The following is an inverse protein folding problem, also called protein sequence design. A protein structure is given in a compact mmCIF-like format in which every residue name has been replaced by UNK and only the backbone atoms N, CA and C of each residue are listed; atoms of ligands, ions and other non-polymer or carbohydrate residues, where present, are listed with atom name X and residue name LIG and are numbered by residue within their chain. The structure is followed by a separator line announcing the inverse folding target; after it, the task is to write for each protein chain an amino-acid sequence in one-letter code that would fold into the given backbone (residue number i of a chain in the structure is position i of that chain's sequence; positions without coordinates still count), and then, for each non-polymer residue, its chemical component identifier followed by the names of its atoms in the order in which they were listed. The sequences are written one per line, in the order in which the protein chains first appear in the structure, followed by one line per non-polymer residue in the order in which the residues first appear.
data_IF_395087198118
#
_entry.id   IF_395087198118
#
_cell.length_a   1.000
_cell.length_b   1.000
_cell.length_c   1.000
_cell.angle_alpha   90.00
_cell.angle_beta   90.00
_cell.angle_gamma   90.00
#
_symmetry.space_group_name_H-M   'P 1'
#
loop_
_entity.id
_entity.type
_entity.pdbx_description
1 polymer ?
#
# COMPACT_ATOMS: atom_id res chain seq x y z
N UNK A 1 8.95 -3.57 5.16
CA UNK A 1 8.35 -4.88 4.52
C UNK A 1 8.85 -4.56 3.07
N UNK A 2 8.98 -5.45 2.54
CA UNK A 2 9.28 -5.67 1.08
C UNK A 2 8.04 -6.05 0.09
N UNK A 3 7.15 -5.09 -0.43
CA UNK A 3 6.76 -5.60 -1.63
C UNK A 3 6.82 -6.03 -2.99
N UNK A 4 6.58 -7.17 -3.90
CA UNK A 4 7.12 -7.48 -5.29
C UNK A 4 5.53 -6.96 -6.11
N UNK A 5 5.85 -6.31 -7.23
CA UNK A 5 4.83 -5.85 -7.79
C UNK A 5 5.69 -6.29 -9.40
N UNK A 6 4.54 -7.28 -9.64
CA UNK A 6 5.11 -8.29 -11.18
C UNK A 6 4.91 -8.11 -11.90
N UNK A 7 4.02 -6.74 -12.23
CA UNK A 7 3.89 -6.45 -13.86
C UNK A 7 3.76 -4.98 -13.26
N UNK A 8 3.66 -3.74 -14.17
CA UNK A 8 3.11 -2.34 -14.00
C UNK A 8 2.02 -2.56 -13.42
N UNK A 9 1.75 -1.37 -12.50
CA UNK A 9 0.46 -1.13 -11.92
C UNK A 9 0.14 0.45 -12.22
N UNK A 10 -0.60 0.75 -11.56
CA UNK A 10 -1.49 2.00 -11.10
C UNK A 10 -1.65 2.38 -9.83
N UNK A 11 -1.92 3.18 -9.29
CA UNK A 11 -2.80 3.66 -7.76
C UNK A 11 -3.27 5.19 -8.24
N UNK A 12 -4.96 4.59 -8.62
CA UNK A 12 -5.33 6.03 -9.64
C UNK A 12 -4.55 6.40 -10.68
N UNK A 13 -4.06 7.91 -10.72
CA UNK A 13 -2.81 8.23 -11.64
C UNK A 13 -1.36 7.94 -11.90
N UNK A 14 -1.38 7.48 -10.67
CA UNK A 14 0.15 7.15 -10.54
C UNK A 14 0.71 5.85 -10.58
N UNK A 15 1.72 6.26 -11.91
CA UNK A 15 2.18 4.69 -12.32
C UNK A 15 3.11 3.94 -11.43
N UNK A 16 3.16 2.51 -11.40
CA UNK A 16 4.15 2.05 -10.44
C UNK A 16 4.40 0.94 -11.36
N UNK A 17 5.77 1.29 -11.59
CA UNK A 17 6.36 -0.29 -12.05
C UNK A 17 6.72 -1.40 -11.66
N UNK A 18 7.07 -2.07 -12.30
CA UNK A 18 7.19 -3.78 -11.82
C UNK A 18 8.63 -3.60 -11.02
N UNK A 19 8.63 -3.98 -9.92
CA UNK A 19 9.76 -4.02 -9.00
C UNK A 19 9.45 -4.36 -7.48
N UNK A 20 10.76 -4.42 -6.87
CA UNK A 20 10.89 -4.68 -5.16
C UNK A 20 10.37 -3.59 -4.70
N UNK A 21 9.40 -3.28 -3.92
CA UNK A 21 9.43 -1.93 -3.31
C UNK A 21 9.63 -2.11 -1.15
N UNK A 22 9.84 -1.12 -1.09
CA UNK A 22 10.09 -0.75 0.24
C UNK A 22 8.90 0.03 0.94
N UNK A 23 8.38 -0.76 1.95
CA UNK A 23 6.63 0.33 2.06
C UNK A 23 7.03 0.68 3.29
N UNK A 24 6.38 1.94 3.82
CA UNK A 24 6.34 3.10 4.84
C UNK A 24 5.04 3.96 4.55
N UNK A 25 4.53 3.61 5.77
CA UNK A 25 3.45 4.46 5.97
C UNK A 25 3.46 5.95 6.54
N UNK A 26 2.84 7.04 5.80
CA UNK A 26 3.00 8.47 6.13
C UNK A 26 1.66 8.54 6.94
N UNK A 27 1.63 8.24 8.01
CA UNK A 27 0.14 8.35 8.44
C UNK A 27 -0.60 9.69 8.64
N UNK A 28 0.36 11.02 8.57
CA UNK A 28 0.35 12.50 8.44
C UNK A 28 -0.35 12.89 6.98
N UNK A 29 0.41 12.38 5.86
CA UNK A 29 0.05 13.05 4.66
C UNK A 29 -1.14 12.17 4.06
N UNK A 30 -1.52 10.90 4.83
CA UNK A 30 -2.25 9.61 4.11
C UNK A 30 -2.27 9.04 3.36
N UNK A 31 -0.54 9.08 3.28
CA UNK A 31 0.14 8.01 1.99
C UNK A 31 0.92 7.52 2.53
N UNK A 32 0.89 5.97 1.59
CA UNK A 32 1.46 4.81 1.23
C UNK A 32 3.25 5.42 0.39
N UNK A 33 4.00 5.19 1.04
CA UNK A 33 4.81 5.07 0.39
C UNK A 33 5.79 3.98 -0.31
N UNK A 34 6.24 3.64 -1.62
CA UNK A 34 6.77 2.69 -1.89
C UNK A 34 8.40 3.27 -2.57
N UNK A 35 9.06 2.87 -1.78
CA UNK A 35 10.45 3.14 -2.30
C UNK A 35 11.84 1.71 -2.88
N UNK A 36 12.00 2.19 -4.51
CA UNK A 36 13.02 1.48 -4.74
C UNK A 36 14.07 2.36 -5.65
N UNK A 37 15.02 1.57 -5.54
CA UNK A 37 16.01 2.20 -6.81
C UNK A 37 16.14 3.20 -6.60
N UNK A 38 16.26 4.57 -5.24
CA UNK A 38 16.37 5.48 -4.69
C UNK A 38 15.41 6.57 -5.41
N UNK A 39 14.36 5.66 -5.89
CA UNK A 39 13.06 6.54 -5.70
C UNK A 39 12.06 6.36 -5.43
N UNK A 40 10.82 7.04 -5.28
CA UNK A 40 10.23 6.78 -4.04
C UNK A 40 8.60 7.30 -4.64
N UNK A 41 7.94 6.71 -4.34
CA UNK A 41 6.50 7.00 -5.04
C UNK A 41 5.50 6.72 -3.82
N UNK A 42 5.05 7.84 -4.07
CA UNK A 42 3.51 7.87 -2.91
C UNK A 42 2.56 7.89 -3.31
N UNK A 43 1.89 6.82 -2.41
CA UNK A 43 0.03 6.15 -3.19
C UNK A 43 -0.67 6.79 -2.31
N UNK A 44 -1.67 7.78 -2.44
CA UNK A 44 -2.79 7.62 -1.38
C UNK A 44 -3.54 6.29 -1.13
N UNK A 45 -3.83 6.66 0.30
CA UNK A 45 -4.27 5.52 1.08
C UNK A 45 -5.38 6.04 1.89
N UNK A 46 -6.22 5.10 2.07
CA UNK A 46 -7.34 5.70 2.57
C UNK A 46 -7.42 5.04 4.15
N UNK A 47 -7.78 5.69 5.15
CA UNK A 47 -8.07 5.09 6.77
C UNK A 47 -8.99 4.60 6.67
N UNK A 48 -8.80 3.20 7.06
CA UNK A 48 -10.07 2.64 7.86
C UNK A 48 -10.00 2.80 9.35
N UNK A 49 -11.81 2.22 9.33
CA UNK A 49 -11.70 2.39 10.98
C UNK A 49 -12.02 0.90 11.67
N UNK A 50 -10.94 0.06 11.85
CA UNK A 50 -10.90 -0.87 12.93
C UNK A 50 -11.90 -0.97 14.02
N UNK A 51 -12.81 -2.25 13.71
CA UNK A 51 -13.67 -2.62 14.90
C UNK A 51 -12.60 -3.20 16.55
N UNK A 52 -11.40 -3.49 15.75
CA UNK A 52 -10.01 -4.08 16.63
C UNK A 52 -9.01 -3.83 16.11
N UNK A 53 -8.70 -3.26 17.89
CA UNK A 53 -6.83 -3.37 17.42
C UNK A 53 -6.24 -3.82 17.53
N UNK A 54 -5.71 -4.36 16.10
CA UNK A 54 -4.27 -5.01 15.75
C UNK A 54 -3.39 -4.88 16.73
N UNK A 55 -2.20 -5.96 17.15
CA UNK A 55 -1.34 -5.60 17.83
C UNK A 55 0.33 -5.50 17.62
N UNK A 56 0.34 -5.87 16.37
CA UNK A 56 1.29 -5.91 15.28
C UNK A 56 1.11 -5.13 14.31
N UNK A 57 2.31 -4.25 13.24
CA UNK A 57 2.12 -3.79 11.89
C UNK A 57 2.09 -5.22 11.16
N UNK A 58 0.94 -5.21 10.69
CA UNK A 58 0.55 -5.78 9.18
C UNK A 58 1.00 -5.02 8.38
N UNK A 59 1.48 -5.65 6.98
CA UNK A 59 1.20 -5.33 5.67
C UNK A 59 0.40 -6.24 4.59
N UNK A 60 -0.50 -6.40 4.31
CA UNK A 60 -1.30 -7.53 3.03
C UNK A 60 -0.95 -6.55 1.60
N UNK A 61 -1.03 -7.24 0.79
CA UNK A 61 -1.81 -7.12 -0.47
C UNK A 61 -2.47 -8.00 -0.72
N UNK A 62 -4.16 -7.76 -0.90
CA UNK A 62 -5.39 -8.46 -0.86
C UNK A 62 -5.95 -8.11 -2.24
N UNK A 63 -5.75 -9.21 -2.97
CA UNK A 63 -6.41 -9.46 -4.38
C UNK A 63 -8.10 -9.08 -4.14
N UNK A 64 -8.26 -7.83 -4.64
CA UNK A 64 -10.13 -6.89 -4.83
C UNK A 64 -10.82 -7.74 -5.96
N UNK A 65 -9.85 -9.00 -6.99
CA UNK A 65 -10.97 -9.45 -7.79
C UNK A 65 -10.61 -8.86 -9.09
N UNK A 66 -10.35 -9.67 -10.00
CA UNK A 66 -9.74 -9.01 -11.49
C UNK A 66 -8.14 -8.28 -11.63
N UNK A 67 -7.90 -7.13 -12.14
CA UNK A 67 -6.58 -6.63 -11.87
C UNK A 67 -6.60 -5.70 -10.45
N UNK A 68 -7.64 -5.69 -9.97
CA UNK A 68 -7.73 -4.52 -8.60
C UNK A 68 -6.71 -5.13 -7.22
N UNK A 69 -6.00 -5.20 -6.73
CA UNK A 69 -5.12 -5.24 -5.89
C UNK A 69 -5.57 -3.86 -4.56
N UNK A 70 -5.43 -4.43 -3.19
CA UNK A 70 -5.52 -3.66 -2.00
C UNK A 70 -4.51 -3.73 -1.44
N UNK A 71 -3.53 -2.24 -0.94
CA UNK A 71 -3.07 -2.71 -0.42
C UNK A 71 -2.81 -2.34 1.19
N UNK A 72 -2.91 -3.23 1.99
CA UNK A 72 -3.34 -3.20 3.39
C UNK A 72 -2.69 -2.51 4.50
N UNK A 73 -2.10 -1.55 4.89
CA UNK A 73 -1.62 -1.49 6.16
C UNK A 73 -2.23 -1.40 7.59
N UNK A 74 -2.01 -2.49 8.42
CA UNK A 74 -2.85 -2.46 9.58
C UNK A 74 -1.64 -2.22 10.64
N UNK A 75 -1.59 -1.25 11.42
CA UNK A 75 -0.91 -0.10 12.82
C UNK A 75 -1.48 -0.21 13.85
N UNK A 76 -0.84 -0.78 15.22
CA UNK A 76 -1.58 -0.90 16.31
C UNK A 76 -1.91 0.42 17.43
N UNK A 77 -1.16 1.47 16.18
CA UNK A 77 -1.56 3.12 16.70
C UNK A 77 -2.58 3.64 15.73
N UNK A 78 -2.38 3.83 14.32
CA UNK A 78 -2.99 4.57 13.37
C UNK A 78 -4.22 3.82 12.79
N UNK A 79 -4.39 2.36 13.24
CA UNK A 79 -5.72 1.94 12.46
C UNK A 79 -5.13 1.19 10.99
N UNK A 80 -6.00 0.70 10.12
CA UNK A 80 -5.89 0.22 9.19
C UNK A 80 -5.75 1.04 8.08
N UNK A 81 -4.92 0.88 6.79
CA UNK A 81 -4.66 1.78 6.06
C UNK A 81 -5.25 1.25 4.51
N UNK A 82 -5.34 1.59 3.51
CA UNK A 82 -5.72 0.89 2.46
C UNK A 82 -5.26 1.75 1.00
N UNK A 83 -4.65 1.27 0.23
CA UNK A 83 -4.46 2.08 -1.03
C UNK A 83 -4.92 0.95 -2.30
N UNK A 84 -5.46 1.55 -3.58
CA UNK A 84 -5.84 0.70 -4.30
C UNK A 84 -4.85 0.51 -5.69
N UNK A 85 -4.09 -0.44 -5.66
CA UNK A 85 -3.09 -0.70 -7.39
C UNK A 85 -4.07 -1.51 -7.90
N UNK A 86 -3.66 -1.02 -9.40
CA UNK A 86 -4.65 -1.57 -10.39
C UNK A 86 -3.43 -1.98 -11.42
N UNK A 87 -3.52 -3.43 -11.97
CA UNK A 87 -2.28 -4.49 -12.60
C UNK A 87 -2.84 -4.17 -13.79
N UNK A 88 -1.66 -3.95 -14.83
CA UNK A 88 -1.95 -3.69 -16.62
C UNK A 88 -2.19 -5.16 -17.10
#
# INVERSE_FOLDING_TARGET
MRLTIRNNATSGMIPIPAGEYWISLSHESGEIKLTAGGKDIRIKATRRRLQARTRVLNIQLVSGGGRIWSLVISTPKHGEWVAFIEYE
#
